data_IF_008171367635
#
_entry.id   IF_008171367635
#
_cell.length_a   1.000
_cell.length_b   1.000
_cell.length_c   1.000
_cell.angle_alpha   90.00
_cell.angle_beta   90.00
_cell.angle_gamma   90.00
#
_symmetry.space_group_name_H-M   'P 1'
#
loop_
_entity.id
_entity.type
_entity.pdbx_description
1 polymer ?
#
# COMPACT_ATOMS: atom_id res chain seq x y z
N UNK A 1 -41.70 -20.34 -4.70
CA UNK A 1 -40.79 -19.98 -6.54
C UNK A 1 -38.96 -19.48 -6.06
N UNK A 2 -38.48 -20.08 -6.62
CA UNK A 2 -37.20 -19.03 -6.63
C UNK A 2 -36.84 -18.32 -7.42
N UNK A 3 -36.52 -16.73 -7.21
CA UNK A 3 -36.18 -16.42 -8.49
C UNK A 3 -34.86 -16.72 -8.53
N UNK A 4 -34.84 -17.07 -9.92
CA UNK A 4 -33.18 -17.75 -10.17
C UNK A 4 -33.18 -16.42 -10.97
N UNK A 5 -32.19 -15.28 -10.14
CA UNK A 5 -31.54 -14.07 -10.84
C UNK A 5 -30.25 -14.48 -11.69
N UNK A 6 -30.67 -14.87 -12.83
CA UNK A 6 -30.18 -14.67 -13.93
C UNK A 6 -28.50 -13.76 -14.32
N UNK A 7 -27.78 -13.48 -13.19
CA UNK A 7 -26.38 -12.44 -13.45
C UNK A 7 -25.98 -12.80 -14.38
N UNK A 8 -26.60 -12.20 -15.57
CA UNK A 8 -26.11 -11.69 -17.05
C UNK A 8 -24.91 -10.25 -16.40
N UNK A 9 -23.82 -10.97 -16.12
CA UNK A 9 -22.44 -10.06 -15.98
C UNK A 9 -22.27 -8.85 -17.55
N UNK A 10 -23.51 -7.60 -17.49
CA UNK A 10 -22.62 -7.07 -18.98
C UNK A 10 -21.19 -6.63 -18.79
N UNK A 11 -20.55 -6.78 -19.78
CA UNK A 11 -18.92 -6.77 -19.51
C UNK A 11 -18.79 -5.29 -19.41
N UNK A 12 -19.54 -4.12 -19.84
CA UNK A 12 -19.50 -2.51 -19.26
C UNK A 12 -19.64 -2.33 -17.68
N UNK A 13 -19.84 -3.11 -17.02
CA UNK A 13 -20.31 -2.76 -15.90
C UNK A 13 -20.00 -3.76 -14.91
N UNK A 14 -18.66 -4.94 -15.20
CA UNK A 14 -18.93 -6.30 -14.21
C UNK A 14 -17.96 -5.95 -13.28
N UNK A 15 -17.67 -5.02 -12.76
CA UNK A 15 -16.47 -4.47 -11.71
C UNK A 15 -17.37 -3.73 -10.82
N UNK A 16 -18.14 -2.70 -11.06
CA UNK A 16 -19.46 -1.72 -10.33
C UNK A 16 -20.67 -3.14 -9.56
N UNK A 17 -21.00 -3.90 -10.37
CA UNK A 17 -21.82 -5.05 -10.51
C UNK A 17 -20.84 -6.12 -9.29
N UNK A 18 -19.95 -5.93 -9.02
CA UNK A 18 -18.96 -7.51 -8.95
C UNK A 18 -19.79 -7.23 -7.23
N UNK A 19 -20.22 -8.75 -6.72
CA UNK A 19 -20.40 -8.71 -5.15
C UNK A 19 -20.02 -8.01 -3.87
N UNK A 20 -18.62 -8.17 -4.61
CA UNK A 20 -17.50 -7.96 -3.54
C UNK A 20 -17.39 -6.49 -3.70
N UNK A 21 -17.55 -5.78 -4.68
CA UNK A 21 -17.32 -4.14 -4.68
C UNK A 21 -18.18 -3.59 -3.90
N UNK A 22 -19.36 -4.60 -3.87
CA UNK A 22 -21.02 -3.22 -3.49
C UNK A 22 -20.61 -3.79 -2.04
N UNK A 23 -19.93 -4.76 -1.52
CA UNK A 23 -19.20 -5.19 0.14
C UNK A 23 -18.67 -3.94 0.44
N UNK A 24 -17.25 -3.71 -0.66
CA UNK A 24 -16.94 -2.41 -0.33
C UNK A 24 -17.43 -1.08 -0.21
N UNK A 25 -17.95 -0.98 -1.15
CA UNK A 25 -18.52 -0.08 -1.39
C UNK A 25 -19.35 0.77 -0.23
N UNK A 26 -20.21 -0.54 0.78
CA UNK A 26 -21.06 -0.25 1.88
C UNK A 26 -20.41 0.56 2.41
N UNK A 27 -18.74 0.22 2.94
CA UNK A 27 -18.11 1.28 4.21
C UNK A 27 -17.91 2.13 3.70
N UNK A 28 -18.86 2.78 3.09
CA UNK A 28 -18.71 4.42 2.50
C UNK A 28 -17.33 5.08 2.53
N UNK A 29 -16.46 4.23 2.00
CA UNK A 29 -14.91 5.13 1.53
C UNK A 29 -14.74 6.11 0.62
N UNK A 30 -14.70 6.80 -0.17
CA UNK A 30 -14.27 7.25 -1.80
C UNK A 30 -14.07 6.20 -2.52
N UNK A 31 -14.63 6.79 -3.95
CA UNK A 31 -14.84 6.18 -5.03
C UNK A 31 -13.58 5.54 -5.68
N UNK A 32 -12.85 6.24 -5.22
CA UNK A 32 -11.22 6.37 -6.14
C UNK A 32 -10.53 4.79 -5.12
N UNK A 33 -10.65 5.01 -3.95
CA UNK A 33 -10.23 4.13 -3.01
C UNK A 33 -11.08 2.53 -3.13
N UNK A 34 -12.38 2.69 -3.00
CA UNK A 34 -13.14 1.88 -3.29
C UNK A 34 -12.76 0.86 -4.26
N UNK A 35 -12.57 1.49 -5.59
CA UNK A 35 -12.07 1.10 -7.21
C UNK A 35 -10.75 0.41 -6.44
N UNK A 36 -9.61 1.22 -6.53
CA UNK A 36 -8.53 0.50 -5.81
C UNK A 36 -8.48 -0.82 -4.91
N UNK A 37 -8.74 -0.77 -4.13
CA UNK A 37 -9.10 -1.76 -3.18
C UNK A 37 -9.73 -2.94 -4.35
N UNK A 38 -10.89 -3.22 -5.04
CA UNK A 38 -11.26 -4.21 -5.49
C UNK A 38 -10.15 -4.63 -6.33
N UNK A 39 -9.62 -3.68 -7.45
CA UNK A 39 -8.40 -3.83 -8.04
C UNK A 39 -7.02 -4.69 -7.44
N UNK A 40 -6.72 -4.42 -6.71
CA UNK A 40 -5.89 -5.12 -5.54
C UNK A 40 -6.16 -6.53 -4.70
N UNK A 41 -7.80 -6.69 -4.62
CA UNK A 41 -8.15 -7.96 -3.99
C UNK A 41 -8.25 -8.84 -5.20
N UNK A 42 -8.56 -8.44 -6.78
CA UNK A 42 -8.45 -9.37 -8.16
C UNK A 42 -6.94 -9.94 -8.00
N UNK A 43 -6.43 -8.50 -8.12
CA UNK A 43 -4.55 -8.82 -8.12
C UNK A 43 -3.72 -10.17 -7.64
N UNK A 44 -4.51 -9.56 -5.55
CA UNK A 44 -4.14 -11.00 -4.95
C UNK A 44 -4.86 -12.25 -5.26
N UNK A 45 -5.70 -12.27 -5.51
CA UNK A 45 -6.73 -13.55 -5.88
C UNK A 45 -6.11 -14.20 -7.33
N UNK A 46 -6.27 -13.23 -7.99
CA UNK A 46 -6.50 -14.10 -9.49
C UNK A 46 -4.60 -14.42 -9.97
N UNK A 47 -4.07 -12.69 -10.00
CA UNK A 47 -2.77 -13.04 -10.63
C UNK A 47 -1.89 -13.83 -9.73
N UNK A 48 -1.63 -13.78 -8.43
CA UNK A 48 -0.62 -13.81 -7.12
C UNK A 48 -1.35 -15.15 -6.36
N UNK A 49 -2.30 -15.60 -6.55
CA UNK A 49 -2.94 -16.56 -5.93
C UNK A 49 -2.96 -16.55 -4.32
N UNK A 50 -2.94 -15.47 -3.81
CA UNK A 50 -2.63 -15.25 -2.18
C UNK A 50 -4.21 -16.32 -1.89
N UNK A 51 -4.06 -16.66 -0.27
CA UNK A 51 -4.67 -17.49 0.43
C UNK A 51 -5.73 -16.72 1.50
N UNK A 52 -7.15 -16.54 2.08
CA UNK A 52 -7.50 -16.06 2.80
C UNK A 52 -7.35 -14.53 2.89
N UNK A 53 -7.96 -14.21 1.58
CA UNK A 53 -8.01 -12.65 0.84
C UNK A 53 -9.03 -12.14 1.75
N UNK A 54 -9.08 -11.42 2.77
CA UNK A 54 -10.06 -10.72 3.65
C UNK A 54 -9.88 -8.84 3.27
N UNK A 55 -11.05 -8.39 3.29
CA UNK A 55 -11.29 -6.65 2.77
C UNK A 55 -11.39 -6.47 4.27
N UNK A 56 -10.68 -5.33 4.89
CA UNK A 56 -11.09 -4.73 6.13
C UNK A 56 -10.80 -3.12 5.73
N UNK A 57 -12.48 -2.34 6.99
CA UNK A 57 -12.37 -0.90 6.23
C UNK A 57 -12.04 -0.26 7.77
N UNK A 58 -10.89 0.38 7.72
CA UNK A 58 -10.54 0.83 9.44
C UNK A 58 -10.99 2.55 9.59
N UNK A 59 -12.02 2.84 10.33
CA UNK A 59 -12.54 3.75 10.35
C UNK A 59 -11.68 5.01 10.98
N UNK A 60 -10.70 4.43 12.01
CA UNK A 60 -9.43 5.48 12.29
C UNK A 60 -9.03 6.35 11.43
N UNK A 61 -8.79 5.56 10.05
CA UNK A 61 -7.94 6.22 9.38
C UNK A 61 -8.52 6.30 7.88
N UNK A 62 -9.45 5.98 7.66
CA UNK A 62 -10.74 6.06 6.65
C UNK A 62 -10.19 5.58 5.72
N UNK A 63 -10.00 4.35 6.18
CA UNK A 63 -9.09 3.38 4.60
C UNK A 63 -9.22 2.16 4.51
N UNK A 64 -9.43 1.21 3.41
CA UNK A 64 -9.19 -0.23 3.17
C UNK A 64 -7.73 -0.56 3.97
N UNK A 65 -8.09 -2.07 4.11
CA UNK A 65 -7.05 -3.28 4.36
C UNK A 65 -7.29 -3.98 3.60
N UNK A 66 -5.97 -5.06 2.94
CA UNK A 66 -6.46 -6.39 2.89
C UNK A 66 -5.36 -7.31 3.63
N UNK A 67 -6.25 -8.10 4.02
CA UNK A 67 -5.21 -9.30 4.57
C UNK A 67 -5.29 -10.31 4.18
N UNK A 68 -4.16 -10.99 4.06
CA UNK A 68 -4.00 -12.60 2.98
C UNK A 68 -2.75 -13.02 3.43
N UNK A 69 -3.09 -14.55 3.19
CA UNK A 69 -1.39 -15.35 3.02
C UNK A 69 -0.76 -15.55 1.61
N UNK A 70 0.28 -14.95 1.36
CA UNK A 70 1.15 -15.07 0.15
C UNK A 70 1.39 -16.65 -0.02
N UNK A 71 2.02 -17.39 0.71
CA UNK A 71 1.82 -19.13 0.56
C UNK A 71 1.60 -19.70 2.01
N UNK A 72 0.97 -20.79 1.67
CA UNK A 72 -0.20 -21.82 3.02
C UNK A 72 1.07 -21.81 4.56
N UNK A 73 2.38 -21.64 4.31
CA UNK A 73 2.91 -22.09 5.72
C UNK A 73 3.56 -19.75 5.56
N UNK A 74 3.35 -18.65 5.17
CA UNK A 74 3.72 -17.55 5.17
C UNK A 74 2.28 -17.18 6.34
N UNK A 75 3.11 -15.88 7.41
CA UNK A 75 2.25 -15.50 7.98
C UNK A 75 1.55 -14.40 7.04
N UNK A 76 0.02 -13.98 7.27
CA UNK A 76 -0.72 -13.33 7.31
C UNK A 76 0.24 -11.62 7.13
N UNK A 77 0.11 -10.94 5.55
CA UNK A 77 0.44 -9.76 4.96
C UNK A 77 -0.92 -9.16 5.03
N UNK A 78 -0.33 -7.94 5.60
CA UNK A 78 -1.19 -6.72 5.54
C UNK A 78 -0.87 -5.44 4.02
N UNK A 79 -2.00 -5.44 3.27
CA UNK A 79 -2.09 -4.79 1.81
C UNK A 79 -2.93 -3.46 2.36
N UNK A 80 -2.04 -2.45 2.09
CA UNK A 80 -3.14 -1.01 1.71
C UNK A 80 -3.17 -0.62 0.32
N UNK A 81 -4.41 -0.44 -0.01
CA UNK A 81 -4.85 -0.28 -1.40
C UNK A 81 -4.76 1.38 -1.71
N UNK A 82 -3.82 1.97 -2.22
CA UNK A 82 -4.12 3.48 -2.16
C UNK A 82 -3.93 3.86 -3.90
N UNK A 83 -4.28 4.79 -4.32
CA UNK A 83 -4.09 5.38 -5.58
C UNK A 83 -2.99 6.28 -5.52
N UNK A 84 -2.71 5.85 -7.08
CA UNK A 84 -1.52 6.43 -7.47
C UNK A 84 -1.14 8.23 -7.35
N UNK A 85 -2.30 8.72 -7.53
CA UNK A 85 -2.29 10.53 -7.21
C UNK A 85 -2.68 10.36 -5.71
N UNK A 86 -2.58 9.89 -5.10
CA UNK A 86 -2.44 10.23 -3.60
C UNK A 86 -1.01 10.90 -3.09
N UNK A 87 -1.47 11.73 -2.12
CA UNK A 87 -0.06 12.55 -1.73
C UNK A 87 0.01 11.77 -0.47
N UNK A 88 0.95 11.46 0.40
CA UNK A 88 0.96 10.58 1.37
C UNK A 88 2.35 10.86 2.46
N UNK A 89 1.41 11.99 3.03
CA UNK A 89 3.16 12.20 4.39
C UNK A 89 3.46 11.27 4.80
N UNK A 90 4.62 11.73 5.31
CA UNK A 90 5.63 10.92 6.28
C UNK A 90 5.02 10.21 7.57
N UNK A 91 3.98 11.08 7.96
CA UNK A 91 3.18 11.06 8.98
C UNK A 91 2.15 9.84 9.05
N UNK A 92 1.43 10.27 7.96
CA UNK A 92 0.62 9.09 7.03
C UNK A 92 1.03 7.62 7.20
N UNK A 93 1.79 7.92 6.33
CA UNK A 93 2.91 6.43 6.48
C UNK A 93 3.22 5.48 7.61
N UNK A 94 3.47 6.55 8.48
CA UNK A 94 3.61 5.78 9.86
C UNK A 94 2.24 5.26 10.77
N UNK A 95 1.54 6.11 10.11
CA UNK A 95 -0.05 6.22 10.83
C UNK A 95 -0.46 4.60 10.27
N UNK A 96 -0.43 4.52 8.86
CA UNK A 96 -1.14 2.95 8.26
C UNK A 96 -0.17 1.96 8.88
N UNK A 97 1.27 1.73 9.02
CA UNK A 97 1.90 0.91 9.37
C UNK A 97 1.47 0.43 11.22
N UNK A 98 1.49 1.61 11.55
CA UNK A 98 0.95 1.30 13.17
C UNK A 98 -0.57 1.63 13.05
N UNK A 99 -2.06 1.86 12.98
CA UNK A 99 -3.00 1.43 12.43
C UNK A 99 -3.34 0.16 12.27
N UNK A 100 -2.83 -0.10 11.14
CA UNK A 100 -3.44 -1.60 10.54
C UNK A 100 -2.62 -2.45 11.16
N UNK A 101 -3.09 -2.96 12.82
CA UNK A 101 -2.52 -4.31 13.24
C UNK A 101 -3.26 -5.36 12.86
N UNK A 102 -2.91 -6.55 12.24
CA UNK A 102 -3.57 -7.62 12.49
C UNK A 102 -2.83 -8.42 13.39
N UNK A 103 -3.65 -9.48 13.98
CA UNK A 103 -3.51 -10.51 15.06
C UNK A 103 -3.02 -11.77 14.26
N UNK A 104 -1.60 -11.66 14.28
CA UNK A 104 -0.91 -12.63 13.73
C UNK A 104 0.76 -12.24 13.13
N UNK A 105 0.83 -11.06 13.04
CA UNK A 105 2.08 -10.51 12.94
C UNK A 105 2.91 -10.56 14.19
N UNK A 106 4.26 -10.96 14.41
CA UNK A 106 5.36 -10.66 15.34
C UNK A 106 4.50 -9.60 16.20
N UNK A 107 4.29 -9.72 17.55
CA UNK A 107 4.19 -8.80 18.69
C UNK A 107 4.92 -7.82 18.94
N UNK A 108 6.08 -8.27 18.55
CA UNK A 108 7.34 -7.04 18.72
C UNK A 108 6.50 -5.48 17.55
N UNK A 109 6.18 -4.74 18.44
CA UNK A 109 6.37 -3.07 17.81
C UNK A 109 7.20 -2.71 16.91
N UNK A 110 8.34 -3.07 17.09
CA UNK A 110 9.08 -2.80 16.68
C UNK A 110 9.57 -3.64 14.90
N UNK A 111 8.86 -4.49 14.58
CA UNK A 111 8.91 -5.32 13.17
C UNK A 111 7.15 -5.48 12.47
N UNK A 112 6.68 -4.15 13.09
CA UNK A 112 5.52 -3.95 12.44
C UNK A 112 5.97 -3.45 10.30
N UNK A 113 5.23 -4.19 9.67
CA UNK A 113 5.02 -4.34 8.32
C UNK A 113 3.88 -3.88 7.41
N UNK A 114 3.35 -3.23 7.15
CA UNK A 114 2.44 -2.79 5.89
C UNK A 114 2.60 -2.72 4.05
N UNK A 115 2.30 -3.34 3.69
CA UNK A 115 2.32 -3.17 2.29
C UNK A 115 1.28 -2.52 1.32
N UNK A 116 2.03 -1.10 1.03
CA UNK A 116 1.39 -0.96 0.31
C UNK A 116 0.86 -0.83 -1.44
N UNK A 117 -0.01 -1.39 -1.62
CA UNK A 117 -0.73 -1.40 -3.05
C UNK A 117 -1.07 -0.18 -4.23
N UNK A 118 -0.15 0.55 -4.78
CA UNK A 118 -0.48 1.73 -5.30
C UNK A 118 -1.00 0.96 -6.76
N UNK A 119 -2.15 1.90 -6.72
CA UNK A 119 -3.26 1.48 -8.19
C UNK A 119 -3.26 2.93 -8.60
N UNK A 120 -2.76 2.81 -10.18
CA UNK A 120 -2.60 3.67 -11.11
C UNK A 120 -3.96 3.63 -11.65
N UNK A 121 -4.74 4.38 -12.56
CA UNK A 121 -5.56 4.51 -13.62
C UNK A 121 -5.23 4.30 -14.71
N UNK A 122 -4.73 3.33 -15.02
CA UNK A 122 -4.52 2.13 -15.70
C UNK A 122 -4.93 1.00 -15.67
N UNK A 123 -4.85 0.68 -14.26
CA UNK A 123 -4.94 -0.42 -13.62
C UNK A 123 -3.79 -1.47 -13.18
N UNK A 124 -2.62 -0.63 -13.57
CA UNK A 124 -1.42 -1.14 -13.03
C UNK A 124 -1.18 -0.95 -11.51
N UNK A 125 -0.27 -2.16 -10.72
CA UNK A 125 -0.70 -2.34 -9.49
C UNK A 125 1.40 -2.06 -9.21
N UNK A 126 1.81 -1.55 -8.29
CA UNK A 126 3.21 -1.49 -7.89
C UNK A 126 2.62 -1.81 -6.32
N UNK A 127 3.59 -2.60 -5.87
CA UNK A 127 3.58 -3.34 -4.20
C UNK A 127 4.94 -2.24 -3.79
N UNK A 128 4.74 -1.35 -2.39
CA UNK A 128 5.74 -1.26 -1.84
C UNK A 128 6.01 -2.04 -0.63
N UNK A 129 6.56 -1.99 0.56
CA UNK A 129 7.06 -2.41 1.91
C UNK A 129 6.95 -1.61 2.44
N UNK A 130 6.11 -1.11 3.53
CA UNK A 130 6.62 -0.20 4.54
C UNK A 130 6.86 -0.79 6.16
N UNK A 131 7.95 -0.28 6.28
CA UNK A 131 8.35 -0.85 7.52
C UNK A 131 8.08 0.51 8.81
N UNK A 132 8.44 -0.26 9.98
CA UNK A 132 8.34 0.81 11.60
C UNK A 132 9.37 1.11 11.32
N UNK A 133 9.29 2.32 11.79
CA UNK A 133 11.00 3.27 12.18
C UNK A 133 11.28 4.17 11.27
N UNK A 134 10.11 4.40 10.25
CA UNK A 134 10.40 5.65 8.70
C UNK A 134 10.90 6.84 9.69
N UNK A 135 12.05 7.37 9.34
CA UNK A 135 12.62 8.82 9.89
C UNK A 135 12.70 9.68 8.75
N UNK A 136 12.20 11.37 9.05
CA UNK A 136 12.41 11.78 7.83
C UNK A 136 13.85 12.41 8.08
N UNK A 137 14.29 12.16 6.80
CA UNK A 137 16.25 12.54 6.64
C UNK A 137 16.44 13.84 6.93
N UNK A 138 17.42 13.96 7.66
CA UNK A 138 17.68 15.60 8.41
C UNK A 138 17.98 16.76 6.94
N UNK A 139 17.88 17.54 7.38
CA UNK A 139 17.54 18.66 5.47
C UNK A 139 19.46 18.28 5.33
N UNK A 140 19.30 18.46 4.29
CA UNK A 140 21.21 18.73 3.28
C UNK A 140 21.35 19.53 4.58
N UNK A 141 22.45 19.51 5.39
CA UNK A 141 23.71 20.61 6.08
C UNK A 141 24.32 20.59 4.66
N UNK A 142 23.87 22.41 4.35
CA UNK A 142 24.69 23.21 3.34
C UNK A 142 26.15 22.25 3.88
N UNK A 143 26.63 21.94 3.14
CA UNK A 143 28.25 21.48 2.67
C UNK A 143 29.02 22.82 2.89
N UNK A 144 30.10 23.17 3.79
CA UNK A 144 29.89 24.55 3.86
C UNK A 144 31.29 24.59 2.73
N UNK A 145 31.18 25.14 1.54
CA UNK A 145 32.64 25.07 0.64
C UNK A 145 33.61 25.53 1.67
N UNK A 146 34.50 24.36 1.63
CA UNK A 146 36.06 25.13 2.52
C UNK A 146 36.43 25.30 1.15
N UNK A 147 36.24 26.62 1.29
CA UNK A 147 37.70 27.69 0.39
C UNK A 147 38.54 27.86 1.22
N UNK A 148 39.23 27.00 1.01
CA UNK A 148 40.64 27.88 1.70
C UNK A 148 41.71 26.42 1.77
N UNK A 149 42.63 26.36 0.95
CA UNK A 149 44.08 25.86 0.73
C UNK A 149 44.64 25.08 0.60
N UNK A 150 44.84 24.28 -0.36
CA UNK A 150 46.23 23.44 -0.54
C UNK A 150 46.75 24.55 -1.58
N UNK A 151 47.82 24.82 -1.00
CA UNK A 151 48.50 25.79 -2.37
C UNK A 151 49.64 24.22 -2.98
N UNK A 152 50.05 24.84 -4.61
CA UNK A 152 50.49 23.85 -5.03
C UNK A 152 52.05 23.62 -4.77
N UNK A 153 52.69 22.63 -4.69
CA UNK A 153 53.73 22.56 -4.02
C UNK A 153 54.89 22.73 -5.84
N UNK A 154 55.59 23.97 -6.00
CA UNK A 154 56.67 24.14 -6.53
C UNK A 154 57.70 22.75 -6.55
N UNK A 155 57.60 22.36 -8.20
CA UNK A 155 58.57 21.55 -8.37
C UNK A 155 59.67 22.23 -8.75
N UNK A 156 61.20 22.40 -8.65
CA UNK A 156 62.24 22.72 -9.19
C UNK A 156 62.57 21.62 -10.17
N UNK A 157 63.10 22.44 -11.67
CA UNK A 157 63.76 21.93 -12.22
C UNK A 157 65.18 22.01 -12.47
N UNK A 158 65.31 20.41 -12.79
CA UNK A 158 66.82 20.14 -12.99
C UNK A 158 67.68 20.80 -14.65
#
# INVERSE_FOLDING_TARGET
MADNLDFKVSRKRWIELHPKFQEIKAHGLNDGATRATMLVYLDLCEAKYWREVEIHSCEKLKIFYITGKPKKNQDLEVIVPVNATLSLSMQQMKNLVEGVNVSGQSQDERNKVATLAICDSDSSIVYYKLFSGLEQPDPPTEEKVIEGAVKPKRRRKR
#
